data_IF_447615671879
#
_entry.id   IF_447615671879
#
_cell.length_a   1.000
_cell.length_b   1.000
_cell.length_c   1.000
_cell.angle_alpha   90.00
_cell.angle_beta   90.00
_cell.angle_gamma   90.00
#
_symmetry.space_group_name_H-M   'P 1'
#
loop_
_entity.id
_entity.type
_entity.pdbx_description
1 polymer ?
#
# COMPACT_ATOMS: atom_id res chain seq x y z
N UNK A 1 -24.94 55.11 57.75
CA UNK A 1 -24.17 53.75 57.71
C UNK A 1 -24.44 53.13 56.43
N UNK A 2 -23.37 52.87 55.91
CA UNK A 2 -23.45 52.20 54.62
C UNK A 2 -22.82 50.74 54.89
N UNK A 3 -23.60 49.70 54.21
CA UNK A 3 -23.34 48.32 54.75
C UNK A 3 -22.28 47.47 53.50
N UNK A 4 -21.15 47.41 53.99
CA UNK A 4 -20.37 46.96 52.65
C UNK A 4 -20.56 45.07 52.63
N UNK A 5 -20.94 44.86 51.61
CA UNK A 5 -20.73 43.32 51.35
C UNK A 5 -19.66 43.00 50.62
N UNK A 6 -18.55 42.19 51.08
CA UNK A 6 -17.47 41.66 50.25
C UNK A 6 -17.95 40.15 50.25
N UNK A 7 -17.76 39.77 48.88
CA UNK A 7 -18.35 38.77 48.41
C UNK A 7 -16.40 37.99 48.13
N UNK A 8 -16.29 36.79 48.99
CA UNK A 8 -15.83 36.39 49.34
C UNK A 8 -15.22 35.14 47.76
N UNK A 9 -14.62 35.46 47.02
CA UNK A 9 -14.42 34.24 45.93
C UNK A 9 -14.31 32.77 45.94
N UNK A 10 -15.06 32.75 44.88
CA UNK A 10 -14.89 31.12 44.92
C UNK A 10 -13.98 30.52 44.03
N UNK A 11 -12.84 30.11 44.62
CA UNK A 11 -11.43 29.52 43.99
C UNK A 11 -12.15 28.11 43.48
N UNK A 12 -12.25 28.30 42.07
CA UNK A 12 -12.38 27.37 40.74
C UNK A 12 -11.28 26.45 41.56
N UNK A 13 -11.44 25.36 41.92
CA UNK A 13 -10.39 24.15 41.63
C UNK A 13 -10.80 23.73 40.39
N UNK A 14 -9.90 23.89 39.49
CA UNK A 14 -10.01 23.37 38.03
C UNK A 14 -9.36 21.58 38.39
N UNK A 15 -10.37 20.74 37.40
CA UNK A 15 -9.64 19.36 37.66
C UNK A 15 -8.54 19.65 37.02
N UNK A 16 -7.22 19.32 37.88
CA UNK A 16 -5.58 18.78 36.77
C UNK A 16 -6.37 18.06 36.36
N UNK A 17 -6.33 17.87 34.99
CA UNK A 17 -6.00 16.61 34.11
C UNK A 17 -4.56 16.06 34.17
N UNK A 18 -4.49 14.95 35.02
CA UNK A 18 -3.64 13.89 35.69
C UNK A 18 -2.63 13.75 34.55
N UNK A 19 -1.42 14.15 34.01
CA UNK A 19 -1.05 13.79 33.38
C UNK A 19 -0.38 12.38 33.72
N UNK A 20 -0.54 11.14 32.58
CA UNK A 20 -0.12 9.91 32.66
C UNK A 20 1.69 9.74 32.60
N UNK A 21 1.76 10.84 32.54
CA UNK A 21 3.56 11.35 32.97
C UNK A 21 3.69 12.34 33.42
N UNK A 22 5.01 12.91 34.07
CA UNK A 22 4.91 14.20 34.15
C UNK A 22 6.51 14.43 33.90
N UNK A 23 7.10 14.03 32.63
CA UNK A 23 8.44 13.80 32.71
C UNK A 23 8.82 13.40 30.93
N UNK A 24 7.53 12.99 30.34
CA UNK A 24 7.62 12.36 29.04
C UNK A 24 6.59 13.17 28.01
N UNK A 25 7.05 13.36 26.90
CA UNK A 25 5.82 13.80 26.17
C UNK A 25 5.14 12.67 25.54
N UNK A 26 3.70 12.81 25.39
CA UNK A 26 2.69 11.75 24.94
C UNK A 26 1.68 12.13 24.10
N UNK A 27 0.76 11.56 23.44
CA UNK A 27 -0.40 11.72 22.88
C UNK A 27 -1.29 10.17 23.39
N UNK A 28 -2.41 10.71 24.04
CA UNK A 28 -3.73 10.06 24.58
C UNK A 28 -4.57 9.34 23.57
N UNK A 29 -4.56 8.35 23.44
CA UNK A 29 -5.90 8.11 22.40
C UNK A 29 -6.86 7.27 23.58
N UNK A 30 -8.36 7.53 23.55
CA UNK A 30 -9.35 6.80 24.01
C UNK A 30 -10.67 6.41 22.92
N UNK A 31 -10.97 5.13 22.93
CA UNK A 31 -12.20 5.10 21.83
C UNK A 31 -12.84 4.45 22.71
N UNK A 32 -14.24 4.65 22.56
CA UNK A 32 -15.64 4.27 22.96
C UNK A 32 -16.00 3.14 22.05
N UNK A 33 -15.79 1.65 22.52
CA UNK A 33 -16.12 0.22 22.08
C UNK A 33 -18.14 0.22 22.11
N UNK A 34 -18.06 0.65 23.22
CA UNK A 34 -19.42 1.00 23.67
C UNK A 34 -20.13 1.82 23.88
N UNK A 35 -21.87 2.11 24.20
CA UNK A 35 -22.12 3.57 24.54
C UNK A 35 -21.53 4.39 25.58
N UNK A 36 -20.73 5.37 25.44
CA UNK A 36 -20.28 5.77 26.27
C UNK A 36 -21.10 6.23 27.91
N UNK A 37 -22.44 6.26 27.69
CA UNK A 37 -23.31 6.68 28.63
C UNK A 37 -23.94 5.51 29.21
N UNK A 38 -23.36 3.80 28.89
CA UNK A 38 -23.71 2.97 29.84
C UNK A 38 -22.66 2.82 30.89
N UNK A 39 -23.24 1.77 31.91
CA UNK A 39 -22.25 2.03 33.26
C UNK A 39 -21.14 1.42 33.02
N UNK A 40 -21.11 0.48 32.37
CA UNK A 40 -19.67 -0.71 31.85
C UNK A 40 -19.23 -0.02 30.48
N UNK A 41 -19.25 0.94 30.36
CA UNK A 41 -18.32 1.52 28.71
C UNK A 41 -17.01 0.70 29.10
N UNK A 42 -16.80 -0.06 27.89
CA UNK A 42 -15.82 -0.56 26.85
C UNK A 42 -15.17 0.54 26.33
N UNK A 43 -13.89 0.14 26.76
CA UNK A 43 -12.74 1.24 26.22
C UNK A 43 -11.77 0.99 25.48
N UNK A 44 -11.27 1.30 24.67
CA UNK A 44 -9.43 1.28 24.04
C UNK A 44 -8.62 2.21 24.12
N UNK A 45 -7.50 2.06 25.03
CA UNK A 45 -6.84 2.83 25.26
C UNK A 45 -5.23 2.90 24.85
N UNK A 46 -4.93 3.81 24.30
CA UNK A 46 -3.36 3.95 23.63
C UNK A 46 -2.29 5.19 24.08
N UNK A 47 -1.70 5.22 24.42
CA UNK A 47 -0.51 5.81 24.52
C UNK A 47 0.59 5.80 23.89
N UNK A 48 0.89 7.40 23.32
CA UNK A 48 2.36 6.91 21.84
C UNK A 48 3.37 8.20 22.73
N UNK A 49 4.11 7.31 22.93
CA UNK A 49 5.21 8.71 23.61
C UNK A 49 6.54 9.06 22.54
N UNK A 50 6.72 10.43 22.71
CA UNK A 50 8.01 11.14 21.88
C UNK A 50 8.97 11.03 22.70
N UNK A 51 10.32 11.35 21.95
CA UNK A 51 11.49 11.79 22.24
C UNK A 51 11.85 13.42 22.18
N UNK A 52 12.98 13.39 22.92
CA UNK A 52 13.14 15.03 22.33
C UNK A 52 12.96 15.55 20.98
N UNK A 53 13.10 14.94 19.83
CA UNK A 53 12.87 15.16 18.99
C UNK A 53 11.78 15.39 18.50
N UNK A 54 10.34 14.96 18.97
CA UNK A 54 9.03 14.98 18.69
C UNK A 54 8.78 13.29 17.51
N UNK A 55 9.84 12.65 17.52
CA UNK A 55 9.37 10.94 17.13
C UNK A 55 8.90 10.18 18.29
N UNK A 56 8.20 9.13 17.72
CA UNK A 56 7.72 8.64 18.62
C UNK A 56 8.27 7.32 19.00
N UNK A 57 8.57 6.82 20.11
CA UNK A 57 10.12 6.06 20.91
C UNK A 57 9.04 4.72 21.80
N UNK A 58 7.80 4.88 21.87
CA UNK A 58 7.18 3.75 22.44
C UNK A 58 5.79 3.88 22.23
N UNK A 59 5.05 2.89 21.75
CA UNK A 59 3.38 2.53 22.06
C UNK A 59 2.99 1.83 23.00
N UNK A 60 1.97 2.23 24.25
CA UNK A 60 1.42 1.17 24.90
C UNK A 60 -0.60 1.16 24.74
N UNK A 61 -0.71 0.10 24.82
CA UNK A 61 -1.88 -0.54 24.80
C UNK A 61 -2.48 -0.76 25.91
N UNK A 62 -3.26 -0.04 26.47
CA UNK A 62 -3.11 -0.14 28.41
C UNK A 62 -4.30 -0.95 28.27
N UNK A 63 -3.91 -1.83 29.59
CA UNK A 63 -4.65 -3.15 29.85
C UNK A 63 -5.25 -3.60 28.48
N UNK A 64 -4.18 -3.64 27.50
CA UNK A 64 -4.81 -4.08 26.01
C UNK A 64 -5.03 -5.64 26.00
N UNK A 65 -4.25 -6.45 27.04
CA UNK A 65 -4.02 -7.82 27.38
C UNK A 65 -5.28 -8.66 27.80
N UNK A 66 -5.61 -9.55 27.53
CA UNK A 66 -6.63 -10.45 27.90
C UNK A 66 -6.56 -10.62 29.78
N UNK A 67 -5.41 -10.42 30.33
CA UNK A 67 -5.46 -10.89 31.29
C UNK A 67 -5.21 -8.98 32.22
N UNK A 68 -5.68 -7.90 31.18
CA UNK A 68 -5.66 -6.65 31.90
C UNK A 68 -4.43 -5.92 32.06
N UNK A 69 -3.03 -6.38 31.32
CA UNK A 69 -1.61 -6.19 31.76
C UNK A 69 -1.86 -5.41 30.32
N UNK A 70 -0.53 -4.17 30.46
CA UNK A 70 -0.06 -3.22 29.38
C UNK A 70 0.46 -4.06 28.19
N UNK A 71 -0.01 -3.65 26.74
CA UNK A 71 0.92 -4.45 25.16
C UNK A 71 1.87 -3.06 25.11
N UNK A 72 2.96 -3.03 24.84
CA UNK A 72 4.00 -2.01 24.62
C UNK A 72 4.88 -2.68 23.30
N UNK A 73 4.90 -1.58 22.20
CA UNK A 73 5.56 -1.62 20.76
C UNK A 73 6.26 -0.68 21.50
N UNK A 74 8.18 -1.36 21.73
CA UNK A 74 9.24 0.19 21.01
C UNK A 74 9.05 0.50 19.74
N UNK A 75 9.48 1.63 19.41
CA UNK A 75 9.98 2.09 18.46
C UNK A 75 11.35 2.61 18.67
N UNK A 76 12.52 2.33 17.99
CA UNK A 76 13.88 2.26 17.72
C UNK A 76 14.30 2.92 16.38
N UNK A 77 14.95 3.68 16.78
CA UNK A 77 15.96 4.43 15.73
C UNK A 77 17.35 4.42 15.68
N UNK A 78 18.14 4.30 14.85
CA UNK A 78 19.46 4.24 14.47
C UNK A 78 19.89 5.58 14.71
N UNK A 79 21.26 5.32 14.70
CA UNK A 79 22.28 6.92 14.95
C UNK A 79 22.03 7.96 14.09
N UNK A 80 21.43 7.35 12.84
CA UNK A 80 20.96 8.45 12.00
C UNK A 80 19.54 8.89 11.85
N UNK A 81 18.85 8.45 12.77
CA UNK A 81 17.28 8.66 13.41
C UNK A 81 16.45 7.58 12.44
N UNK A 82 16.45 6.94 11.65
CA UNK A 82 15.97 5.81 10.85
C UNK A 82 15.43 4.81 11.78
N UNK A 83 14.56 4.38 11.65
CA UNK A 83 13.56 3.21 12.02
C UNK A 83 13.90 2.11 11.16
N UNK A 84 14.77 1.40 11.18
CA UNK A 84 15.53 0.32 10.39
C UNK A 84 14.94 -1.02 11.30
N UNK A 85 14.17 -1.11 12.22
CA UNK A 85 13.48 -2.28 13.11
C UNK A 85 12.06 -1.73 13.38
N UNK A 86 11.79 -3.04 13.09
CA UNK A 86 9.97 -2.81 13.62
C UNK A 86 9.60 -3.79 14.05
N UNK A 87 9.38 -3.74 15.73
CA UNK A 87 9.16 -4.71 16.69
C UNK A 87 7.91 -4.71 16.97
N UNK A 88 7.89 -6.19 17.25
CA UNK A 88 5.76 -6.51 17.29
C UNK A 88 5.99 -6.00 18.36
N UNK A 89 4.62 -6.01 18.79
CA UNK A 89 3.62 -5.60 20.27
C UNK A 89 4.46 -6.89 21.55
N UNK A 90 4.68 -5.77 22.69
CA UNK A 90 5.15 -6.93 23.48
C UNK A 90 4.16 -7.04 25.23
N UNK A 91 3.53 -8.18 25.09
CA UNK A 91 2.56 -8.18 26.28
C UNK A 91 3.79 -8.40 27.79
N UNK A 92 3.41 -7.21 28.31
CA UNK A 92 3.76 -6.85 29.81
C UNK A 92 3.60 -7.78 30.74
N UNK A 93 4.63 -8.03 31.95
CA UNK A 93 4.37 -8.46 33.11
C UNK A 93 3.29 -8.02 34.20
N UNK A 94 2.66 -6.72 34.21
CA UNK A 94 2.13 -6.10 34.82
C UNK A 94 1.76 -5.10 33.78
N UNK A 95 0.57 -4.02 34.67
CA UNK A 95 0.00 -2.57 34.05
C UNK A 95 0.69 -1.57 34.82
N UNK A 96 1.58 -0.60 33.81
CA UNK A 96 1.66 0.51 34.14
C UNK A 96 0.80 2.06 34.26
N UNK A 97 -0.58 1.61 34.04
CA UNK A 97 -1.72 2.15 33.67
C UNK A 97 -1.92 3.10 32.36
N UNK A 98 -0.94 2.97 31.48
CA UNK A 98 -0.05 3.17 30.33
C UNK A 98 1.28 4.58 30.47
N UNK A 99 1.64 4.28 31.60
CA UNK A 99 2.82 5.06 31.73
C UNK A 99 4.19 4.28 30.95
N UNK A 100 4.94 5.02 30.63
CA UNK A 100 5.99 4.57 30.20
C UNK A 100 6.98 3.61 30.79
N UNK A 101 6.78 2.22 29.89
CA UNK A 101 7.78 1.11 30.18
C UNK A 101 9.08 1.01 30.10
N UNK A 102 10.31 1.30 31.06
CA UNK A 102 11.55 1.68 30.68
C UNK A 102 12.60 0.62 29.69
N UNK A 103 12.23 -0.74 29.67
CA UNK A 103 12.87 -1.85 29.12
C UNK A 103 11.33 -2.55 28.57
N UNK A 104 10.42 -2.59 27.77
CA UNK A 104 9.67 -3.44 27.28
C UNK A 104 10.21 -4.79 26.82
N UNK A 105 11.32 -5.19 26.29
CA UNK A 105 12.09 -5.77 25.64
C UNK A 105 12.69 -7.20 26.79
N UNK A 106 12.85 -6.81 28.11
CA UNK A 106 12.82 -7.88 28.83
C UNK A 106 11.91 -8.40 29.33
N UNK A 107 10.41 -8.18 29.10
CA UNK A 107 9.43 -9.66 29.55
C UNK A 107 9.48 -10.49 28.27
N UNK A 108 10.51 -10.60 26.93
CA UNK A 108 9.78 -10.98 25.62
C UNK A 108 10.11 -12.71 26.40
N UNK A 109 10.77 -12.89 26.88
CA UNK A 109 10.90 -14.78 27.42
C UNK A 109 9.88 -14.76 27.67
N UNK A 110 9.38 -13.80 28.45
CA UNK A 110 7.95 -14.23 29.23
C UNK A 110 6.94 -14.28 28.81
N UNK A 111 6.84 -14.03 26.98
CA UNK A 111 6.12 -13.93 26.62
C UNK A 111 5.82 -14.97 25.65
N UNK A 112 4.22 -15.37 24.65
CA UNK A 112 4.47 -16.73 23.75
C UNK A 112 5.76 -16.45 22.89
N UNK A 113 6.49 -15.73 22.57
CA UNK A 113 7.53 -15.05 21.52
C UNK A 113 8.82 -15.68 22.19
N UNK A 114 9.27 -16.31 23.87
CA UNK A 114 9.95 -16.65 24.09
C UNK A 114 11.40 -15.95 23.41
N UNK A 115 12.42 -16.92 22.75
CA UNK A 115 13.45 -16.67 22.17
C UNK A 115 13.72 -16.09 20.77
N UNK A 116 12.27 -16.00 20.09
CA UNK A 116 12.51 -15.88 19.18
C UNK A 116 12.67 -14.55 18.69
N UNK A 117 13.51 -14.07 17.37
CA UNK A 117 13.38 -12.72 17.14
C UNK A 117 12.13 -11.71 16.62
N UNK A 118 11.62 -10.72 17.39
CA UNK A 118 10.62 -10.34 17.28
C UNK A 118 10.12 -9.20 16.85
N UNK A 119 11.52 -8.91 15.57
CA UNK A 119 11.21 -7.46 15.03
C UNK A 119 11.52 -7.83 13.13
N UNK A 120 11.18 -7.15 12.43
CA UNK A 120 12.15 -7.28 10.71
C UNK A 120 12.80 -6.07 11.02
N UNK A 121 13.51 -6.25 9.92
CA UNK A 121 15.24 -5.34 9.85
C UNK A 121 15.20 -5.42 8.47
N UNK A 122 15.23 -3.78 8.24
CA UNK A 122 15.62 -3.63 6.86
C UNK A 122 17.17 -2.96 7.16
N UNK A 123 18.14 -3.54 6.30
CA UNK A 123 19.83 -3.20 6.08
C UNK A 123 19.73 -2.38 4.86
N UNK A 124 20.05 -0.65 4.95
CA UNK A 124 20.17 0.04 3.93
C UNK A 124 21.17 0.03 3.37
N UNK A 125 21.47 0.09 2.12
CA UNK A 125 22.51 0.49 1.64
C UNK A 125 23.57 1.74 1.76
N UNK A 126 24.81 1.79 1.81
CA UNK A 126 25.57 2.50 2.27
C UNK A 126 25.79 3.59 0.75
N UNK A 127 24.55 4.31 0.99
CA UNK A 127 24.56 5.62 -0.12
C UNK A 127 23.92 6.35 0.57
N UNK A 128 23.99 7.77 0.07
CA UNK A 128 23.25 9.02 0.06
C UNK A 128 21.74 8.77 0.20
N UNK A 129 21.01 7.83 -0.96
CA UNK A 129 19.84 7.78 -0.93
C UNK A 129 19.16 6.93 -0.23
N UNK A 130 19.75 6.09 0.68
CA UNK A 130 19.40 5.28 1.92
C UNK A 130 18.23 3.83 1.61
N UNK A 131 18.50 3.62 0.40
CA UNK A 131 17.78 2.53 -0.39
C UNK A 131 17.87 0.99 0.81
N UNK A 132 16.81 0.53 0.38
CA UNK A 132 16.53 -0.71 1.35
C UNK A 132 17.45 -1.85 0.45
N UNK A 133 18.60 -2.08 1.24
CA UNK A 133 19.28 -3.49 0.25
C UNK A 133 18.54 -4.71 0.67
N UNK A 134 18.59 -5.01 1.92
CA UNK A 134 18.29 -6.48 2.41
C UNK A 134 16.94 -6.26 3.33
N UNK A 135 15.74 -7.01 3.52
CA UNK A 135 14.78 -6.90 4.88
C UNK A 135 14.44 -8.36 5.25
N UNK A 136 14.80 -8.56 6.60
CA UNK A 136 15.00 -9.77 7.21
C UNK A 136 13.28 -9.84 7.98
N UNK A 137 12.61 -10.51 7.97
CA UNK A 137 11.34 -10.75 8.52
C UNK A 137 11.27 -11.27 9.66
N UNK A 138 10.34 -10.98 10.62
CA UNK A 138 10.21 -11.59 12.01
C UNK A 138 10.48 -13.12 11.83
N UNK A 139 11.10 -13.35 13.30
CA UNK A 139 11.41 -14.74 13.42
C UNK A 139 12.33 -15.16 13.13
N UNK A 140 13.48 -16.23 13.88
CA UNK A 140 14.55 -16.48 14.14
C UNK A 140 15.36 -17.64 13.13
N UNK A 141 14.23 -18.26 11.93
CA UNK A 141 14.11 -18.76 10.63
C UNK A 141 14.85 -18.14 9.86
N UNK A 142 14.35 -16.61 9.94
CA UNK A 142 14.71 -15.81 8.71
C UNK A 142 15.50 -15.16 8.21
N UNK A 143 16.66 -15.15 9.32
CA UNK A 143 17.79 -14.42 9.72
C UNK A 143 18.98 -14.55 8.89
N UNK A 144 18.35 -15.70 8.48
CA UNK A 144 19.39 -15.96 7.28
C UNK A 144 18.69 -16.22 5.73
N UNK A 145 17.60 -15.62 5.66
CA UNK A 145 16.92 -15.78 4.37
C UNK A 145 16.45 -14.24 4.54
N UNK A 146 17.32 -13.16 4.03
CA UNK A 146 17.04 -11.76 3.94
C UNK A 146 15.74 -11.89 2.36
N UNK A 147 15.17 -11.13 2.19
CA UNK A 147 14.64 -10.38 1.13
C UNK A 147 15.71 -9.52 0.44
N UNK A 148 16.08 -9.43 -0.76
CA UNK A 148 17.25 -8.94 -1.18
C UNK A 148 16.34 -8.18 -2.34
N UNK A 149 16.72 -6.47 -2.26
CA UNK A 149 16.79 -5.54 -3.69
C UNK A 149 17.85 -5.12 -4.06
N UNK A 150 17.66 -5.29 -5.45
CA UNK A 150 18.84 -4.49 -6.48
C UNK A 150 18.04 -3.43 -7.07
N UNK A 151 19.00 -2.43 -7.27
CA UNK A 151 18.79 -1.54 -8.28
C UNK A 151 19.81 -1.07 -9.30
N UNK A 152 19.53 -1.10 -10.24
CA UNK A 152 20.20 -0.98 -11.48
C UNK A 152 19.92 -0.74 -12.71
N UNK A 153 20.50 -0.61 -13.75
CA UNK A 153 19.38 0.01 -15.52
C UNK A 153 19.82 -1.06 -16.10
N UNK A 154 18.83 -1.80 -16.58
CA UNK A 154 18.96 -2.29 -18.12
C UNK A 154 19.80 -1.80 -18.47
N UNK A 155 20.23 -3.79 -19.19
CA UNK A 155 21.58 -4.25 -20.22
C UNK A 155 21.29 -3.61 -22.13
N UNK A 156 21.78 -3.21 -22.71
CA UNK A 156 21.19 -3.51 -24.14
C UNK A 156 20.47 -4.63 -24.87
N UNK A 157 19.81 -4.03 -25.34
CA UNK A 157 18.82 -5.38 -25.86
C UNK A 157 17.69 -6.67 -24.73
N UNK A 158 17.60 -6.04 -23.67
CA UNK A 158 17.48 -6.79 -22.40
C UNK A 158 15.98 -6.80 -22.52
N UNK A 159 15.46 -5.27 -23.06
CA UNK A 159 14.15 -5.62 -22.67
C UNK A 159 13.27 -5.25 -24.35
N UNK A 160 12.48 -5.83 -24.76
CA UNK A 160 11.35 -5.49 -25.55
C UNK A 160 11.06 -4.18 -25.74
N UNK A 161 10.91 -3.56 -26.76
CA UNK A 161 10.29 -2.06 -26.72
C UNK A 161 8.86 -2.40 -27.48
N UNK A 162 8.27 -2.02 -26.96
CA UNK A 162 6.46 -1.78 -27.86
C UNK A 162 6.32 -0.83 -27.51
N UNK A 163 5.52 -0.18 -28.54
CA UNK A 163 4.95 1.24 -28.35
C UNK A 163 3.60 0.58 -29.42
N UNK A 164 2.58 1.89 -28.31
CA UNK A 164 1.44 2.06 -28.61
C UNK A 164 1.04 3.30 -29.29
N UNK A 165 -0.14 3.20 -30.45
CA UNK A 165 -0.68 4.59 -30.56
C UNK A 165 -1.84 4.23 -30.61
N UNK A 166 -2.53 5.63 -30.04
CA UNK A 166 -4.15 6.01 -30.18
C UNK A 166 -4.77 6.78 -30.96
N UNK A 167 -5.35 7.09 -31.72
CA UNK A 167 -6.27 7.83 -33.04
C UNK A 167 -7.38 8.23 -32.59
N UNK A 168 -7.82 8.93 -32.09
CA UNK A 168 -9.22 9.85 -31.06
C UNK A 168 -10.28 9.86 -32.35
N UNK A 169 -9.68 10.28 -33.81
CA UNK A 169 -10.27 10.62 -34.65
C UNK A 169 -11.30 9.34 -35.54
N UNK A 170 -10.61 7.93 -35.30
CA UNK A 170 -11.34 7.03 -35.52
C UNK A 170 -11.38 5.94 -34.60
N UNK A 171 -11.12 6.10 -33.28
CA UNK A 171 -10.98 5.13 -31.64
C UNK A 171 -10.26 4.35 -32.28
N UNK A 172 -9.05 4.00 -32.42
CA UNK A 172 -8.16 2.95 -32.73
C UNK A 172 -6.78 2.93 -32.03
N UNK A 173 -6.45 1.61 -31.27
CA UNK A 173 -5.24 1.44 -30.67
C UNK A 173 -4.91 0.53 -31.69
N UNK A 174 -3.49 0.72 -32.10
CA UNK A 174 -2.22 0.22 -32.17
C UNK A 174 -1.32 -0.31 -31.94
N UNK A 175 -0.39 -1.68 -31.46
CA UNK A 175 0.48 -2.20 -30.89
C UNK A 175 1.60 -2.47 -32.09
N UNK A 176 2.67 -1.93 -31.67
CA UNK A 176 3.89 -1.92 -32.77
C UNK A 176 5.45 -2.59 -32.12
N UNK A 177 6.10 -3.17 -32.63
CA UNK A 177 6.85 -4.07 -31.76
C UNK A 177 8.16 -2.64 -32.49
N UNK A 178 8.82 -1.50 -31.79
CA UNK A 178 9.80 -0.64 -32.05
C UNK A 178 11.43 -1.67 -31.58
N UNK A 179 11.91 -2.52 -31.95
CA UNK A 179 13.33 -2.98 -31.31
C UNK A 179 12.93 -3.32 -29.91
N UNK A 180 14.03 -2.74 -29.26
CA UNK A 180 14.40 -3.08 -28.18
C UNK A 180 15.28 -1.80 -27.13
N UNK A 181 15.14 -2.14 -25.93
CA UNK A 181 15.81 -0.73 -25.05
C UNK A 181 17.11 -0.87 -25.14
N UNK A 182 17.94 0.64 -25.39
CA UNK A 182 18.97 0.54 -25.25
C UNK A 182 19.78 0.24 -24.07
N UNK A 183 21.19 0.22 -24.00
CA UNK A 183 21.53 0.41 -22.39
C UNK A 183 21.59 1.36 -21.75
N UNK A 184 20.96 1.65 -20.10
CA UNK A 184 20.96 2.53 -19.23
C UNK A 184 19.36 3.25 -19.56
N UNK A 185 18.48 2.62 -20.58
CA UNK A 185 17.62 3.61 -20.76
C UNK A 185 16.22 3.53 -19.69
N UNK A 186 16.47 2.29 -18.78
CA UNK A 186 15.44 1.68 -17.79
C UNK A 186 16.02 1.41 -16.44
N UNK A 187 15.37 2.12 -15.75
CA UNK A 187 15.81 1.47 -14.48
C UNK A 187 14.88 0.31 -14.03
N UNK A 188 16.07 -0.63 -13.31
CA UNK A 188 15.57 -2.08 -13.34
C UNK A 188 16.33 -2.16 -11.65
N UNK A 189 15.01 -2.81 -11.14
CA UNK A 189 14.58 -3.34 -9.67
C UNK A 189 14.65 -4.46 -9.51
N UNK A 190 15.22 -5.37 -8.68
CA UNK A 190 15.47 -6.32 -8.52
C UNK A 190 14.78 -7.11 -7.55
N UNK A 191 14.03 -7.62 -6.68
CA UNK A 191 13.56 -8.15 -5.44
C UNK A 191 13.67 -10.10 -5.62
N UNK A 192 14.26 -10.13 -4.46
CA UNK A 192 14.67 -11.83 -4.51
C UNK A 192 13.79 -12.43 -2.85
N UNK A 193 13.11 -13.28 -3.36
CA UNK A 193 12.10 -13.32 -2.03
C UNK A 193 13.37 -14.43 -1.23
N UNK A 194 12.47 -14.44 0.26
CA UNK A 194 13.49 -15.57 0.79
C UNK A 194 13.99 -16.96 0.80
N UNK A 195 13.45 -17.11 -0.29
CA UNK A 195 13.10 -18.82 -1.50
C UNK A 195 14.41 -18.49 -2.60
N UNK A 196 14.82 -17.37 -2.70
CA UNK A 196 15.67 -17.20 -3.78
C UNK A 196 14.79 -16.63 -5.23
N UNK A 197 13.70 -16.97 -5.38
CA UNK A 197 12.92 -16.22 -6.72
C UNK A 197 13.10 -15.11 -6.91
N UNK A 198 13.18 -14.63 -8.25
CA UNK A 198 13.52 -13.17 -8.44
C UNK A 198 12.57 -12.88 -9.29
N UNK A 199 12.04 -11.37 -9.10
CA UNK A 199 11.29 -10.46 -9.50
C UNK A 199 11.71 -9.28 -10.34
N UNK A 200 11.66 -8.96 -11.24
CA UNK A 200 12.50 -7.75 -11.88
C UNK A 200 11.62 -7.13 -12.67
N UNK A 201 11.38 -6.05 -12.30
CA UNK A 201 10.85 -4.58 -12.78
C UNK A 201 11.58 -3.62 -13.56
N UNK A 202 11.12 -3.22 -14.31
CA UNK A 202 11.16 -2.18 -15.19
C UNK A 202 10.96 -0.97 -15.59
N UNK A 203 11.64 -0.02 -15.32
CA UNK A 203 10.54 1.45 -15.50
C UNK A 203 11.34 2.16 -16.29
N UNK A 204 10.31 2.86 -17.19
CA UNK A 204 11.08 4.18 -18.00
C UNK A 204 11.46 5.52 -17.19
N UNK A 205 11.68 6.46 -18.14
CA UNK A 205 12.20 7.87 -17.00
C UNK A 205 10.56 8.70 -16.53
N UNK A 206 9.75 8.01 -17.24
CA UNK A 206 8.48 8.79 -16.32
C UNK A 206 8.33 7.77 -14.88
N UNK A 207 8.61 7.21 -14.50
CA UNK A 207 8.55 6.12 -13.59
C UNK A 207 6.77 5.21 -14.20
N UNK A 208 6.70 5.03 -15.22
CA UNK A 208 6.12 4.07 -15.70
C UNK A 208 6.72 2.57 -15.68
N UNK A 209 5.86 1.68 -15.03
CA UNK A 209 6.26 0.42 -15.53
C UNK A 209 6.11 -0.38 -16.75
N UNK A 210 7.41 -0.76 -17.62
CA UNK A 210 7.62 -0.97 -18.76
C UNK A 210 7.53 -2.80 -19.11
N UNK A 211 8.28 -3.46 -17.89
CA UNK A 211 8.10 -4.63 -17.69
C UNK A 211 8.33 -5.42 -16.30
N UNK A 212 7.49 -6.32 -16.31
CA UNK A 212 7.68 -7.22 -14.75
C UNK A 212 8.29 -8.32 -15.29
N UNK A 213 9.34 -8.70 -14.89
CA UNK A 213 10.14 -10.00 -15.24
C UNK A 213 10.25 -11.34 -14.27
N UNK A 214 9.57 -12.15 -13.88
CA UNK A 214 9.70 -13.24 -13.07
C UNK A 214 10.76 -14.48 -13.76
N UNK A 215 11.78 -14.12 -12.93
CA UNK A 215 12.97 -15.58 -13.33
C UNK A 215 12.36 -16.82 -13.19
N UNK A 216 12.07 -18.05 -13.90
CA UNK A 216 11.25 -19.24 -13.51
C UNK A 216 13.22 -20.08 -13.03
N UNK A 217 13.95 -19.69 -14.33
CA UNK A 217 15.06 -20.46 -14.08
C UNK A 217 15.92 -20.07 -14.38
N UNK A 218 17.60 -20.11 -14.84
CA UNK A 218 18.76 -19.52 -14.84
C UNK A 218 18.52 -18.33 -16.31
N UNK A 219 17.45 -19.56 -17.36
CA UNK A 219 17.60 -19.05 -18.33
C UNK A 219 16.23 -18.67 -18.87
N UNK A 220 14.75 -18.81 -18.23
CA UNK A 220 13.01 -19.27 -18.62
C UNK A 220 12.66 -18.06 -17.58
N UNK A 221 12.38 -16.70 -18.20
CA UNK A 221 11.57 -15.44 -17.89
C UNK A 221 10.01 -15.44 -18.32
N UNK A 222 9.29 -15.44 -17.30
CA UNK A 222 8.06 -15.01 -17.77
C UNK A 222 7.74 -13.65 -17.36
N UNK A 223 7.92 -13.36 -18.47
CA UNK A 223 7.83 -11.49 -18.91
C UNK A 223 6.51 -11.03 -19.35
N UNK A 224 6.10 -9.59 -18.80
CA UNK A 224 4.48 -9.00 -19.03
C UNK A 224 4.85 -7.76 -18.93
N UNK A 225 4.70 -7.23 -20.26
CA UNK A 225 4.70 -6.10 -21.24
C UNK A 225 3.76 -4.97 -20.36
N UNK A 226 4.15 -3.68 -20.08
CA UNK A 226 2.69 -2.91 -20.07
C UNK A 226 2.90 -2.23 -21.18
N UNK A 227 2.13 -1.43 -21.75
CA UNK A 227 2.65 -0.64 -23.40
C UNK A 227 1.68 0.50 -23.08
N UNK A 228 2.41 1.67 -22.83
CA UNK A 228 1.28 2.77 -23.14
C UNK A 228 1.52 3.43 -24.07
N UNK A 229 0.64 4.16 -24.82
CA UNK A 229 -0.02 5.02 -25.56
C UNK A 229 0.43 6.50 -25.93
N UNK A 230 0.63 7.11 -27.00
CA UNK A 230 1.09 8.36 -26.92
C UNK A 230 0.92 9.47 -25.93
N UNK A 231 -0.22 8.82 -25.47
CA UNK A 231 -1.58 10.20 -23.89
C UNK A 231 -0.47 9.14 -22.77
N UNK A 232 -0.12 8.67 -22.59
CA UNK A 232 1.19 7.99 -21.22
C UNK A 232 0.16 7.20 -20.46
N UNK A 233 -1.06 6.74 -21.76
CA UNK A 233 -2.00 6.04 -21.35
C UNK A 233 -1.50 4.08 -20.92
N UNK A 234 -1.74 3.22 -20.43
CA UNK A 234 -1.64 1.87 -20.57
C UNK A 234 -2.81 1.23 -21.51
N UNK A 235 -1.90 1.21 -22.59
CA UNK A 235 -3.18 0.57 -23.69
C UNK A 235 -3.02 -1.17 -23.82
N UNK A 236 -2.20 -1.48 -23.49
CA UNK A 236 -1.82 -3.25 -23.40
C UNK A 236 -1.17 -3.66 -22.49
N UNK A 237 -1.68 -4.40 -21.56
CA UNK A 237 -0.49 -5.13 -21.23
C UNK A 237 -0.65 -7.44 -22.21
N UNK A 238 0.68 -6.99 -22.36
CA UNK A 238 0.86 -8.32 -23.06
C UNK A 238 1.58 -9.80 -21.80
N UNK A 239 0.75 -10.90 -21.40
CA UNK A 239 1.48 -11.61 -20.48
C UNK A 239 2.60 -12.45 -21.18
N UNK A 240 3.18 -13.10 -19.94
CA UNK A 240 4.09 -14.10 -20.40
C UNK A 240 3.83 -15.17 -21.86
N UNK A 241 2.72 -15.67 -21.64
CA UNK A 241 2.20 -16.54 -23.18
C UNK A 241 1.84 -15.75 -24.58
N UNK A 242 1.74 -14.62 -24.37
CA UNK A 242 1.83 -13.52 -25.34
C UNK A 242 3.58 -12.84 -25.94
N UNK A 243 4.07 -13.04 -25.17
CA UNK A 243 5.39 -12.24 -25.13
C UNK A 243 6.27 -13.16 -25.99
N UNK A 244 6.45 -14.43 -25.96
CA UNK A 244 6.99 -15.20 -26.54
C UNK A 244 6.48 -15.46 -28.12
N UNK A 245 5.67 -14.78 -28.29
CA UNK A 245 5.42 -15.29 -30.06
C UNK A 245 6.28 -13.36 -30.85
N UNK A 246 6.01 -14.10 -32.15
CA UNK A 246 7.13 -13.86 -32.60
C UNK A 246 6.47 -11.86 -32.98
N UNK A 247 5.05 -12.30 -33.15
CA UNK A 247 4.19 -10.80 -33.05
C UNK A 247 3.05 -11.08 -32.14
N UNK A 248 3.17 -10.52 -31.06
CA UNK A 248 1.45 -10.77 -30.20
C UNK A 248 0.08 -9.81 -30.75
N UNK A 249 0.56 -9.11 -31.81
CA UNK A 249 -0.76 -8.83 -32.55
C UNK A 249 -1.66 -9.56 -33.05
N UNK A 250 -0.68 -11.12 -33.78
CA UNK A 250 -1.79 -12.71 -33.82
C UNK A 250 -2.08 -13.12 -32.92
N UNK A 251 -2.12 -12.94 -31.59
CA UNK A 251 -2.64 -13.23 -30.53
C UNK A 251 -3.66 -12.54 -29.19
N UNK A 252 -3.57 -10.99 -29.62
CA UNK A 252 -3.71 -10.16 -29.03
C UNK A 252 -5.19 -9.77 -28.32
N UNK A 253 -6.19 -11.13 -28.97
CA UNK A 253 -7.73 -10.95 -29.05
C UNK A 253 -7.48 -12.10 -27.71
N UNK A 254 -6.96 -13.22 -27.65
CA UNK A 254 -7.06 -14.35 -26.89
C UNK A 254 -6.24 -14.28 -25.83
N UNK A 255 -4.83 -13.53 -25.98
CA UNK A 255 -4.04 -13.67 -24.44
C UNK A 255 -3.73 -12.24 -24.12
N UNK A 256 -4.27 -10.90 -25.00
CA UNK A 256 -3.51 -9.46 -24.36
C UNK A 256 -4.52 -8.80 -23.57
N UNK A 257 -4.07 -7.96 -22.46
CA UNK A 257 -5.32 -6.67 -22.02
C UNK A 257 -4.88 -5.92 -23.23
N UNK A 258 -6.37 -5.36 -23.14
CA UNK A 258 -6.06 -4.04 -23.99
C UNK A 258 -7.50 -3.06 -23.57
N UNK A 259 -6.98 -1.84 -23.69
CA UNK A 259 -7.86 -0.45 -23.01
C UNK A 259 -7.72 0.65 -24.08
N UNK A 260 -8.64 1.51 -23.97
CA UNK A 260 -9.37 2.63 -24.56
C UNK A 260 -9.79 3.28 -23.44
N UNK A 261 -9.21 4.53 -24.13
CA UNK A 261 -9.91 5.96 -23.04
C UNK A 261 -10.31 7.23 -23.55
N UNK A 262 -11.24 7.79 -23.25
CA UNK A 262 -11.55 8.94 -23.46
C UNK A 262 -10.96 10.44 -23.68
N UNK A 263 -11.16 11.52 -24.08
CA UNK A 263 -9.97 12.52 -23.71
C UNK A 263 -10.02 12.97 -22.48
N UNK A 264 -10.84 12.41 -21.28
CA UNK A 264 -10.70 13.07 -20.06
C UNK A 264 -10.37 11.57 -19.28
N UNK A 265 -8.85 11.14 -20.13
CA UNK A 265 -8.50 10.10 -19.41
C UNK A 265 -9.13 8.78 -18.65
N UNK A 266 -10.67 8.59 -18.98
CA UNK A 266 -11.36 7.31 -18.57
C UNK A 266 -11.28 6.46 -19.31
N UNK A 267 -11.15 5.00 -18.97
CA UNK A 267 -11.42 4.18 -19.30
C UNK A 267 -12.88 3.78 -19.94
N UNK A 268 -13.25 4.15 -20.94
CA UNK A 268 -14.58 3.35 -21.84
C UNK A 268 -14.36 1.99 -22.92
N UNK A 269 -13.17 1.78 -23.16
CA UNK A 269 -13.68 0.03 -23.50
C UNK A 269 -12.28 -0.60 -23.09
N UNK A 270 -12.37 -1.70 -22.84
CA UNK A 270 -11.52 -2.76 -22.49
C UNK A 270 -11.52 -3.99 -23.12
N UNK A 271 -10.80 -5.01 -23.03
CA UNK A 271 -10.84 -6.64 -24.07
C UNK A 271 -10.04 -6.85 -22.70
N UNK A 272 -10.70 -8.13 -22.19
CA UNK A 272 -9.54 -9.29 -21.73
C UNK A 272 -9.55 -10.29 -22.23
N UNK A 273 -8.31 -10.60 -22.38
CA UNK A 273 -7.91 -12.10 -22.98
C UNK A 273 -9.05 -13.25 -23.04
N UNK A 274 -9.37 -13.72 -24.35
CA UNK A 274 -10.45 -14.68 -24.72
C UNK A 274 -11.81 -13.89 -24.24
N UNK A 275 -12.44 -12.63 -24.23
CA UNK A 275 -13.04 -11.92 -23.85
C UNK A 275 -13.57 -11.09 -25.13
N UNK A 276 -14.49 -10.51 -25.17
CA UNK A 276 -15.18 -9.58 -26.22
C UNK A 276 -14.88 -8.33 -25.47
N UNK A 277 -14.99 -7.44 -26.10
CA UNK A 277 -15.11 -5.83 -25.29
C UNK A 277 -15.89 -5.58 -24.99
N UNK A 278 -16.00 -4.88 -23.43
CA UNK A 278 -16.72 -4.13 -22.46
C UNK A 278 -16.30 -2.77 -22.68
N UNK A 279 -17.79 -2.19 -22.46
CA UNK A 279 -18.02 -0.48 -23.23
C UNK A 279 -18.01 -0.15 -21.48
N UNK A 280 -17.92 0.96 -21.31
CA UNK A 280 -18.10 1.42 -20.75
C UNK A 280 -18.62 3.63 -20.49
N UNK A 281 -19.69 4.12 -19.97
CA UNK A 281 -20.11 5.16 -20.26
C UNK A 281 -20.26 5.65 -18.75
N UNK A 282 -20.31 7.30 -18.69
CA UNK A 282 -19.77 7.80 -17.82
C UNK A 282 -20.26 9.17 -18.04
N UNK A 283 -21.38 9.95 -16.58
CA UNK A 283 -21.66 10.65 -16.50
C UNK A 283 -20.46 12.09 -16.65
N UNK A 284 -21.29 13.09 -16.37
CA UNK A 284 -20.78 14.51 -16.30
C UNK A 284 -20.16 14.68 -15.33
N UNK A 285 -20.56 14.13 -14.06
CA UNK A 285 -19.93 14.12 -12.55
C UNK A 285 -18.51 13.01 -12.52
N UNK A 286 -18.22 11.99 -13.79
CA UNK A 286 -17.48 11.29 -13.83
C UNK A 286 -17.62 9.62 -13.37
N UNK A 287 -18.50 9.60 -12.77
CA UNK A 287 -19.94 8.01 -12.64
C UNK A 287 -20.08 7.38 -13.47
N UNK A 288 -19.47 5.88 -13.72
CA UNK A 288 -19.82 5.07 -14.34
C UNK A 288 -21.55 4.84 -14.43
N UNK A 289 -21.86 5.35 -15.32
CA UNK A 289 -23.93 5.20 -15.19
C UNK A 289 -24.02 3.95 -15.91
N UNK A 290 -23.15 3.38 -17.28
CA UNK A 290 -23.56 2.14 -18.02
C UNK A 290 -22.68 1.49 -18.22
N UNK A 291 -22.68 0.45 -18.35
CA UNK A 291 -21.66 -1.06 -19.18
C UNK A 291 -22.35 -1.55 -20.11
N UNK A 292 -21.92 -2.57 -20.77
CA UNK A 292 -21.83 -3.60 -21.77
C UNK A 292 -20.89 -4.40 -21.86
N UNK A 293 -21.16 -5.89 -21.45
CA UNK A 293 -20.33 -6.61 -21.87
C UNK A 293 -20.43 -7.08 -23.41
N UNK A 294 -19.80 -8.11 -24.05
CA UNK A 294 -20.31 -8.86 -25.27
C UNK A 294 -21.29 -9.26 -25.41
N UNK A 295 -21.72 -10.23 -24.34
CA UNK A 295 -23.31 -11.01 -24.34
C UNK A 295 -24.56 -9.93 -24.04
N UNK A 296 -24.17 -8.93 -23.45
CA UNK A 296 -25.34 -8.04 -23.45
C UNK A 296 -25.23 -6.91 -24.48
N UNK A 297 -24.66 -7.27 -25.37
CA UNK A 297 -24.40 -5.97 -26.50
C UNK A 297 -25.09 -6.82 -27.73
N UNK A 298 -24.75 -8.37 -27.48
CA UNK A 298 -25.60 -9.32 -28.51
C UNK A 298 -26.90 -9.21 -28.29
N UNK A 299 -27.57 -9.05 -27.27
CA UNK A 299 -28.71 -8.82 -27.01
C UNK A 299 -29.47 -7.31 -26.97
N UNK A 300 -28.50 -6.18 -26.99
CA UNK A 300 -28.77 -4.78 -27.41
C UNK A 300 -29.31 -4.67 -26.00
N UNK A 301 -28.41 -5.03 -24.78
CA UNK A 301 -28.85 -4.79 -23.53
C UNK A 301 -27.24 -3.67 -22.97
N UNK A 302 -28.18 -2.84 -21.88
CA UNK A 302 -27.17 -1.92 -20.80
C UNK A 302 -27.22 -2.39 -19.18
N UNK A 303 -26.39 -3.14 -18.44
CA UNK A 303 -26.48 -2.43 -16.93
C UNK A 303 -25.93 -1.11 -17.04
N UNK A 304 -27.04 -0.62 -16.46
CA UNK A 304 -27.13 0.71 -15.73
C UNK A 304 -27.10 1.26 -14.35
N UNK A 305 -26.32 1.94 -14.04
CA UNK A 305 -26.52 2.57 -12.18
C UNK A 305 -27.50 4.44 -12.59
N UNK A 306 -28.40 4.40 -11.22
CA UNK A 306 -28.77 5.37 -10.88
C UNK A 306 -28.41 6.34 -9.95
N UNK A 307 -27.69 7.65 -9.45
CA UNK A 307 -27.00 7.55 -8.57
C UNK A 307 -28.25 9.02 -8.10
N UNK A 308 -28.29 9.07 -6.48
CA UNK A 308 -28.98 10.29 -6.03
C UNK A 308 -27.89 11.45 -6.46
N UNK A 309 -28.75 12.24 -5.10
CA UNK A 309 -28.48 13.65 -5.18
C UNK A 309 -26.89 13.63 -4.21
N UNK A 310 -26.54 12.26 -3.49
CA UNK A 310 -25.47 12.56 -3.01
C UNK A 310 -24.40 11.72 -3.91
N UNK A 311 -24.68 11.08 -4.63
CA UNK A 311 -23.92 10.18 -5.24
C UNK A 311 -23.85 8.81 -4.99
N UNK A 312 -24.87 8.17 -4.16
CA UNK A 312 -25.07 7.17 -3.53
C UNK A 312 -25.48 6.17 -4.92
N UNK A 313 -25.65 5.01 -4.91
CA UNK A 313 -26.16 4.22 -6.10
C UNK A 313 -27.76 4.10 -5.68
N UNK A 314 -28.73 4.71 -6.33
CA UNK A 314 -30.25 4.34 -5.71
C UNK A 314 -30.79 3.23 -6.09
N UNK A 315 -30.59 2.84 -8.00
CA UNK A 315 -31.03 1.75 -8.12
C UNK A 315 -30.06 1.61 -9.82
N UNK A 316 -30.19 -0.03 -10.00
CA UNK A 316 -29.35 -0.45 -10.96
C UNK A 316 -30.02 -1.36 -11.77
N UNK A 317 -30.10 -1.13 -12.97
CA UNK A 317 -31.31 -2.10 -13.71
C UNK A 317 -30.67 -2.76 -15.34
N UNK A 318 -31.05 -3.54 -16.02
CA UNK A 318 -30.82 -3.65 -17.39
C UNK A 318 -31.78 -2.56 -18.31
N UNK A 319 -31.11 -2.19 -19.19
CA UNK A 319 -32.00 -1.11 -20.38
C UNK A 319 -31.78 -1.80 -21.39
N UNK A 320 -32.86 -1.99 -22.10
CA UNK A 320 -33.27 -2.86 -23.24
C UNK A 320 -33.50 -1.98 -24.60
#
# INVERSE_FOLDING_TARGET
MKKLIIPIGILIIGTTQAQLTSTENYVYSKTYLSDPTLANVKTSETVQYFDGLGRPKQIVGVKASPLGKDVVTPIKYDQFGRQVQDYLPVPQGGTLNGAITPDPLSNVSSTPYGSEKIYSEKILENSPLDRIQQQIQVGTAWSTKPVQFGYDANADGEVKKYTATFNYTNFTSQLTLSGSYGIGQLYKNTVTDEDGNSTIEFKNGQGQVVLVRKAISATDNADTYYVYNNYNQLAFVIPPKASVEADPNTVLNELCYQYKYDGRNRLVEKKLPGKGWEYMVYDKQDRLIMTQDAVMGALKQWLFTKYDQFGRPAYTGLYT
#
